data_IF_117461684767
#
_entry.id   IF_117461684767
#
_cell.length_a   1.000
_cell.length_b   1.000
_cell.length_c   1.000
_cell.angle_alpha   90.00
_cell.angle_beta   90.00
_cell.angle_gamma   90.00
#
_symmetry.space_group_name_H-M   'P 1'
#
loop_
_entity.id
_entity.type
_entity.pdbx_description
1 polymer ?
#
# COMPACT_ATOMS: atom_id res chain seq x y z
N UNK A 1 6.59 13.39 4.04
CA UNK A 1 7.41 11.58 3.71
C UNK A 1 7.48 10.88 5.04
N UNK A 2 6.50 10.88 5.95
CA UNK A 2 6.47 10.04 7.31
C UNK A 2 5.60 8.73 6.71
N UNK A 3 4.33 9.28 6.47
CA UNK A 3 3.49 8.45 6.31
C UNK A 3 3.58 7.21 5.12
N UNK A 4 4.30 7.65 4.32
CA UNK A 4 4.54 6.16 3.04
C UNK A 4 5.63 5.46 4.09
N UNK A 5 6.55 6.00 4.90
CA UNK A 5 7.36 4.54 5.58
C UNK A 5 6.90 4.04 6.13
N UNK A 6 5.88 4.69 7.35
CA UNK A 6 4.95 3.65 8.20
C UNK A 6 4.07 3.00 7.42
N UNK A 7 3.22 3.26 6.34
CA UNK A 7 2.66 2.40 5.55
C UNK A 7 3.31 1.32 5.42
N UNK A 8 4.40 1.93 4.74
CA UNK A 8 5.16 0.44 4.02
C UNK A 8 5.90 -0.39 4.92
N UNK A 9 6.28 -0.24 6.09
CA UNK A 9 6.69 -1.03 7.51
C UNK A 9 5.46 -1.48 8.48
N UNK A 10 4.18 -0.70 7.62
CA UNK A 10 3.08 -1.54 8.19
C UNK A 10 2.17 -2.89 7.47
N UNK A 11 2.98 -2.57 6.13
CA UNK A 11 2.41 -3.55 5.19
C UNK A 11 3.90 -4.81 5.66
N UNK A 12 4.77 -4.04 5.78
CA UNK A 12 5.92 -5.10 5.52
C UNK A 12 5.69 -6.07 6.85
N UNK A 13 5.40 -5.48 8.34
CA UNK A 13 4.75 -6.58 9.21
C UNK A 13 3.79 -7.38 9.01
N UNK A 14 2.71 -7.05 8.22
CA UNK A 14 1.63 -7.52 8.25
C UNK A 14 1.99 -9.16 6.79
N UNK A 15 3.17 -9.26 6.24
CA UNK A 15 3.62 -10.07 5.76
C UNK A 15 3.75 -11.34 6.65
N UNK A 16 4.38 -10.96 7.89
CA UNK A 16 4.71 -11.75 8.72
C UNK A 16 3.24 -12.65 9.37
N UNK A 17 1.93 -12.01 9.42
CA UNK A 17 0.46 -12.54 9.15
C UNK A 17 -0.45 -13.41 8.53
N UNK A 18 -0.47 -14.93 9.02
CA UNK A 18 -1.29 -15.64 8.15
C UNK A 18 -2.95 -15.53 7.74
N UNK A 19 -3.68 -14.83 8.47
CA UNK A 19 -4.69 -15.05 8.79
C UNK A 19 -5.22 -13.74 7.80
N UNK A 20 -7.08 -13.97 7.98
CA UNK A 20 -7.64 -12.51 7.56
C UNK A 20 -7.07 -11.20 8.28
N UNK A 21 -6.86 -11.04 9.69
CA UNK A 21 -6.02 -10.15 10.29
C UNK A 21 -4.75 -9.17 9.33
N UNK A 22 -4.38 -10.06 8.54
CA UNK A 22 -3.64 -9.08 7.07
C UNK A 22 -3.95 -8.46 6.57
N UNK A 23 -5.01 -8.81 6.11
CA UNK A 23 -5.91 -7.76 4.84
C UNK A 23 -6.37 -6.42 5.49
N UNK A 24 -6.86 -6.68 6.77
CA UNK A 24 -6.92 -5.67 7.43
C UNK A 24 -6.51 -3.95 8.17
N UNK A 25 -5.09 -5.12 8.28
CA UNK A 25 -3.51 -4.34 8.72
C UNK A 25 -3.21 -3.96 7.72
N UNK A 26 -3.17 -4.37 6.49
CA UNK A 26 -3.13 -3.49 5.16
C UNK A 26 -3.94 -2.19 5.06
N UNK A 27 -4.86 -2.98 4.60
CA UNK A 27 -6.30 -2.11 4.55
C UNK A 27 -6.34 -0.89 5.28
N UNK A 28 -6.31 -0.70 6.93
CA UNK A 28 -6.01 0.17 8.17
C UNK A 28 -4.46 1.06 7.80
N UNK A 29 -3.57 0.55 7.07
CA UNK A 29 -2.29 1.40 6.85
C UNK A 29 -2.45 2.46 6.13
N UNK A 30 -3.50 1.64 4.53
CA UNK A 30 -3.90 2.79 3.30
C UNK A 30 -4.35 3.51 3.22
N UNK A 31 -5.07 3.50 4.52
CA UNK A 31 -6.57 4.46 5.26
C UNK A 31 -5.53 5.62 5.65
N UNK A 32 -5.16 5.65 6.90
CA UNK A 32 -3.82 6.36 7.62
C UNK A 32 -3.66 6.96 6.25
N UNK A 33 -2.26 6.28 5.37
CA UNK A 33 -1.77 6.94 4.05
C UNK A 33 -2.78 7.94 3.83
N UNK A 34 -3.71 7.29 2.95
CA UNK A 34 -4.58 8.30 2.12
C UNK A 34 -5.51 9.73 2.77
N UNK A 35 -5.72 9.43 4.14
CA UNK A 35 -6.16 10.33 5.08
C UNK A 35 -4.79 11.61 5.40
N UNK A 36 -4.24 10.52 5.03
CA UNK A 36 -2.44 11.95 5.53
C UNK A 36 -2.65 12.66 4.03
N UNK A 37 -3.11 12.59 3.26
CA UNK A 37 -2.94 13.67 1.71
C UNK A 37 -4.54 13.92 1.64
N UNK A 38 -4.15 15.68 1.01
CA UNK A 38 -5.01 16.78 1.01
C UNK A 38 -6.24 16.61 -0.34
N UNK A 39 -4.96 16.18 -1.25
CA UNK A 39 -5.94 15.87 -2.58
C UNK A 39 -5.87 14.61 -3.02
N UNK A 40 -6.61 14.55 -4.02
CA UNK A 40 -6.83 13.07 -4.88
C UNK A 40 -5.44 12.86 -5.71
N UNK A 41 -4.97 13.85 -6.00
CA UNK A 41 -3.24 13.22 -6.74
C UNK A 41 -1.98 13.01 -5.61
N UNK A 42 -2.37 13.74 -4.39
CA UNK A 42 -1.54 13.39 -3.21
C UNK A 42 -1.65 11.83 -3.39
N UNK A 43 -2.69 11.49 -2.69
CA UNK A 43 -3.31 10.09 -2.58
C UNK A 43 -2.26 9.11 -3.35
N UNK A 44 -3.09 9.36 -4.61
CA UNK A 44 -2.34 8.57 -5.71
C UNK A 44 -0.78 8.83 -5.92
N UNK A 45 -0.37 9.73 -5.75
CA UNK A 45 1.39 9.88 -5.59
C UNK A 45 2.06 9.42 -4.17
N UNK A 46 0.83 8.94 -3.32
CA UNK A 46 1.32 8.59 -1.94
C UNK A 46 0.99 6.93 -2.37
N UNK A 47 0.10 6.41 -2.66
CA UNK A 47 0.47 4.83 -2.95
C UNK A 47 1.19 4.48 -4.59
N UNK A 48 1.83 5.29 -5.08
CA UNK A 48 2.34 4.84 -6.02
C UNK A 48 3.96 4.77 -5.28
N UNK A 49 4.53 6.13 -4.53
CA UNK A 49 5.61 5.85 -3.32
C UNK A 49 5.51 4.46 -2.66
N UNK A 50 4.59 4.23 -2.16
CA UNK A 50 4.70 3.38 -1.42
C UNK A 50 5.09 1.59 -2.30
N UNK A 51 4.42 1.96 -3.50
CA UNK A 51 4.09 0.49 -4.30
C UNK A 51 6.09 0.74 -4.87
N UNK A 52 6.23 1.52 -4.98
CA UNK A 52 7.58 1.69 -5.42
C UNK A 52 8.89 1.00 -4.44
N UNK A 53 8.69 1.61 -3.62
CA UNK A 53 9.03 1.57 -2.10
C UNK A 53 9.57 0.03 -1.68
N UNK A 54 8.25 -0.55 -1.48
CA UNK A 54 7.83 -2.11 -1.41
C UNK A 54 8.37 -2.76 -2.54
N UNK A 55 8.11 -2.53 -3.36
CA UNK A 55 9.02 -3.19 -4.56
C UNK A 55 10.59 -3.22 -4.33
N UNK A 56 10.78 -1.98 -4.45
CA UNK A 56 12.50 -1.98 -4.18
C UNK A 56 13.01 -2.85 -2.87
N UNK A 57 12.41 -2.62 -1.72
CA UNK A 57 12.36 -3.68 -0.61
C UNK A 57 12.90 -5.21 -0.53
N UNK A 58 11.63 -5.21 -1.18
CA UNK A 58 11.45 -6.57 -1.91
C UNK A 58 11.56 -7.17 -3.25
N UNK A 59 12.40 -6.60 -3.46
CA UNK A 59 12.70 -6.75 -5.21
C UNK A 59 12.67 -8.56 -5.36
N UNK A 60 13.39 -9.31 -4.37
CA UNK A 60 13.22 -10.62 -4.82
C UNK A 60 12.03 -11.68 -4.16
N UNK A 61 11.36 -10.58 -3.49
CA UNK A 61 10.41 -11.08 -3.51
C UNK A 61 8.83 -10.63 -3.74
N UNK A 62 8.65 -10.06 -4.50
CA UNK A 62 7.70 -8.81 -5.76
C UNK A 62 7.10 -9.68 -6.26
N UNK A 63 7.60 -10.97 -6.85
CA UNK A 63 6.60 -11.84 -6.94
C UNK A 63 6.20 -13.38 -6.69
N UNK A 64 6.25 -13.12 -5.16
CA UNK A 64 5.28 -14.23 -4.53
C UNK A 64 4.44 -13.50 -4.29
N UNK A 65 3.24 -14.26 -3.60
CA UNK A 65 1.91 -13.99 -3.46
C UNK A 65 1.40 -13.16 -2.82
N UNK A 66 2.18 -12.40 -1.37
CA UNK A 66 2.18 -11.47 -0.75
C UNK A 66 2.55 -9.93 -1.53
N UNK A 67 3.41 -10.23 -2.26
CA UNK A 67 3.89 -8.95 -3.25
C UNK A 67 2.69 -8.75 -4.30
N UNK A 68 2.33 -9.50 -5.02
CA UNK A 68 1.37 -9.68 -5.80
C UNK A 68 0.43 -9.03 -5.51
N UNK A 69 -0.18 -9.58 -4.25
CA UNK A 69 -1.50 -9.22 -3.54
C UNK A 69 -1.67 -7.77 -3.25
N UNK A 70 -0.33 -7.42 -2.89
CA UNK A 70 -0.20 -5.66 -2.12
C UNK A 70 0.08 -4.78 -3.69
N UNK A 71 0.37 -5.15 -4.48
CA UNK A 71 0.11 -4.52 -6.15
C UNK A 71 -0.99 -4.49 -6.61
N UNK A 72 -1.86 -5.89 -6.53
CA UNK A 72 -3.30 -5.83 -7.27
C UNK A 72 -4.11 -4.77 -5.78
N UNK A 73 -3.48 -4.50 -4.56
CA UNK A 73 -4.98 -3.67 -3.37
C UNK A 73 -4.52 -2.56 -4.16
N UNK A 74 -3.12 -2.22 -4.13
CA UNK A 74 -2.94 -0.84 -4.62
C UNK A 74 -3.33 -0.01 -5.37
N UNK A 75 -3.04 -1.18 -6.69
CA UNK A 75 -4.28 -0.80 -8.46
C UNK A 75 -5.69 -0.34 -8.02
N UNK A 76 -6.26 -1.31 -7.29
CA UNK A 76 -7.58 -1.30 -6.78
C UNK A 76 -7.86 0.13 -6.31
N UNK A 77 -7.33 0.41 -5.18
CA UNK A 77 -7.03 1.56 -4.62
C UNK A 77 -6.90 3.35 -5.70
N UNK A 78 -5.98 2.73 -6.39
CA UNK A 78 -5.44 3.77 -7.39
C UNK A 78 -7.08 4.25 -8.46
N UNK A 79 -7.02 2.76 -9.08
CA UNK A 79 -8.24 3.22 -9.97
C UNK A 79 -9.82 3.57 -9.23
N UNK A 80 -9.82 2.98 -8.13
CA UNK A 80 -11.06 3.63 -7.38
C UNK A 80 -10.83 5.43 -7.26
N UNK A 81 -9.62 5.98 -6.75
CA UNK A 81 -9.25 7.10 -6.85
C UNK A 81 -9.57 8.36 -7.98
N UNK A 82 -8.79 7.67 -9.23
CA UNK A 82 -8.99 8.11 -10.49
C UNK A 82 -10.29 7.84 -10.96
N UNK A 83 -11.36 7.01 -10.70
CA UNK A 83 -13.06 7.17 -11.25
C UNK A 83 -14.01 8.11 -10.28
N UNK A 84 -13.10 8.63 -9.27
CA UNK A 84 -14.09 9.53 -8.57
C UNK A 84 -13.69 10.75 -8.50
N UNK A 85 -12.37 11.55 -9.56
CA UNK A 85 -11.74 12.19 -9.61
C UNK A 85 -12.22 13.41 -11.00
#
# INVERSE_FOLDING_TARGET
MKPVRLCVHAIDAASAITDSAMIATVDAALDVLEVSCSTPTERILALERVHGTFARRRQSQATAPFGRFIAHHLDLRQNRLLTRS
#
